data_IF_672522575862
#
_entry.id   IF_672522575862
#
_cell.length_a   1.000
_cell.length_b   1.000
_cell.length_c   1.000
_cell.angle_alpha   90.00
_cell.angle_beta   90.00
_cell.angle_gamma   90.00
#
_symmetry.space_group_name_H-M   'P 1'
#
loop_
_entity.id
_entity.type
_entity.pdbx_description
1 polymer ?
#
# COMPACT_ATOMS: atom_id res chain seq x y z
N UNK A 1 19.94 3.59 15.44
CA UNK A 1 18.38 4.31 15.50
C UNK A 1 18.81 5.03 14.29
N UNK A 2 17.62 5.60 13.69
CA UNK A 2 18.08 7.07 13.13
C UNK A 2 18.10 8.50 13.94
N UNK A 3 18.86 9.23 13.44
CA UNK A 3 18.84 9.94 13.97
C UNK A 3 17.42 11.15 14.49
N UNK A 4 17.19 10.95 15.53
CA UNK A 4 15.49 11.55 15.78
C UNK A 4 15.59 13.46 16.40
N UNK A 5 14.82 13.90 15.08
CA UNK A 5 14.39 15.25 14.97
C UNK A 5 13.50 15.76 15.92
N UNK A 6 13.26 17.18 16.56
CA UNK A 6 12.52 17.14 17.40
C UNK A 6 11.01 17.59 16.28
N UNK A 7 11.32 17.65 14.74
CA UNK A 7 10.37 17.71 13.83
C UNK A 7 9.56 16.25 13.81
N UNK A 8 10.32 15.28 13.46
CA UNK A 8 10.12 13.73 13.83
C UNK A 8 9.01 13.16 15.16
N UNK A 9 9.95 13.36 16.47
CA UNK A 9 9.05 12.99 17.91
C UNK A 9 7.69 14.23 17.47
N UNK A 10 7.73 15.61 17.32
CA UNK A 10 6.62 15.71 16.72
C UNK A 10 5.32 15.28 15.89
N UNK A 11 5.89 14.70 14.81
CA UNK A 11 5.10 14.20 13.94
C UNK A 11 4.36 12.57 14.80
N UNK A 12 5.29 12.28 15.40
CA UNK A 12 4.77 10.95 16.05
C UNK A 12 3.61 10.99 17.25
N UNK A 13 3.63 12.24 17.69
CA UNK A 13 2.52 12.25 18.29
C UNK A 13 1.35 13.26 17.99
N UNK A 14 1.38 13.52 17.17
CA UNK A 14 0.64 14.54 16.34
C UNK A 14 0.10 14.06 15.12
N UNK A 15 0.27 13.01 14.42
CA UNK A 15 -0.14 12.32 12.78
C UNK A 15 -0.99 11.64 13.35
N UNK A 16 -1.45 10.91 14.08
CA UNK A 16 -2.15 9.91 14.95
C UNK A 16 -2.41 8.85 13.58
N UNK A 17 -1.70 8.22 13.06
CA UNK A 17 -1.51 7.53 12.00
C UNK A 17 -2.03 8.06 10.56
N UNK A 18 -2.40 9.65 10.45
CA UNK A 18 -2.77 9.74 9.14
C UNK A 18 -1.39 10.04 8.54
N UNK A 19 -1.08 9.97 7.29
CA UNK A 19 -0.11 9.71 6.04
C UNK A 19 0.28 11.42 6.31
N UNK A 20 1.60 11.50 5.98
CA UNK A 20 2.60 12.52 6.28
C UNK A 20 2.97 13.17 4.67
N UNK A 21 3.19 13.97 4.27
CA UNK A 21 3.57 14.60 2.92
C UNK A 21 5.13 15.60 3.03
N UNK A 22 5.96 14.90 3.14
CA UNK A 22 7.55 15.72 2.87
C UNK A 22 8.16 15.97 1.61
N UNK A 23 8.00 17.04 1.44
CA UNK A 23 8.52 17.79 -0.21
C UNK A 23 9.76 18.59 -0.14
N UNK A 24 10.01 18.01 -1.48
CA UNK A 24 11.38 17.86 -1.81
C UNK A 24 11.79 17.68 -1.59
N UNK A 25 14.02 17.28 -2.12
CA UNK A 25 14.89 17.25 -1.71
C UNK A 25 15.60 17.00 -0.58
N UNK A 26 14.52 18.39 0.26
CA UNK A 26 15.54 18.92 1.93
C UNK A 26 15.35 18.31 2.87
N UNK A 27 13.65 17.72 2.67
CA UNK A 27 13.30 16.89 3.75
C UNK A 27 13.28 15.57 3.91
N UNK A 28 12.02 14.50 3.88
CA UNK A 28 12.65 13.07 4.11
C UNK A 28 12.32 12.60 2.79
N UNK A 29 13.26 11.30 2.35
CA UNK A 29 13.20 10.66 1.05
C UNK A 29 12.03 9.94 1.69
N UNK A 30 11.37 9.63 0.09
CA UNK A 30 10.28 8.89 -0.08
C UNK A 30 9.87 7.54 1.19
N UNK A 31 9.31 7.05 1.69
CA UNK A 31 9.21 5.81 1.91
C UNK A 31 10.13 6.03 3.36
N UNK A 32 10.80 6.29 3.63
CA UNK A 32 11.40 6.85 4.77
C UNK A 32 11.04 7.45 6.07
N UNK A 33 9.85 7.88 6.03
CA UNK A 33 8.94 8.53 7.40
C UNK A 33 8.72 7.01 8.23
N UNK A 34 8.11 5.81 7.71
CA UNK A 34 7.79 4.18 8.15
C UNK A 34 9.04 3.91 8.84
N UNK A 35 10.43 4.48 8.63
CA UNK A 35 11.55 4.07 9.76
C UNK A 35 10.95 4.49 11.17
N UNK A 36 10.45 5.75 11.17
CA UNK A 36 10.09 6.31 12.07
C UNK A 36 8.29 6.05 13.20
N UNK A 37 7.83 5.09 11.87
CA UNK A 37 6.46 4.82 12.08
C UNK A 37 5.36 5.20 12.24
N UNK A 38 5.80 6.49 10.79
CA UNK A 38 5.06 6.80 10.25
C UNK A 38 4.33 7.07 9.09
N UNK A 39 2.94 6.51 8.48
CA UNK A 39 2.90 6.74 7.00
C UNK A 39 3.46 7.79 6.12
N UNK A 40 3.82 7.56 5.12
CA UNK A 40 4.21 8.70 3.99
C UNK A 40 3.45 8.14 3.02
N UNK A 41 2.77 9.06 2.18
CA UNK A 41 1.70 9.39 0.87
C UNK A 41 2.66 9.07 -0.21
N UNK A 42 3.68 9.11 -0.37
CA UNK A 42 4.73 9.39 -1.51
C UNK A 42 4.95 7.48 -1.74
N UNK A 43 5.56 7.19 -2.86
CA UNK A 43 5.93 5.53 -2.40
C UNK A 43 7.12 5.35 -3.01
N UNK A 44 7.83 4.30 -2.49
CA UNK A 44 9.26 3.68 -3.09
C UNK A 44 8.93 2.59 -3.93
N UNK A 45 8.56 2.39 -4.71
CA UNK A 45 8.04 1.14 -6.12
C UNK A 45 8.32 1.66 -7.34
N UNK A 46 8.94 0.04 -8.35
CA UNK A 46 9.36 0.03 -9.44
C UNK A 46 8.07 0.12 -10.12
N UNK A 47 7.08 -0.51 -9.25
CA UNK A 47 6.13 -1.11 -10.00
C UNK A 47 4.72 -0.06 -9.93
N UNK A 48 4.73 1.36 -10.07
CA UNK A 48 4.11 2.19 -9.76
C UNK A 48 2.84 1.81 -10.87
N UNK A 49 1.75 2.01 -10.26
CA UNK A 49 0.25 1.99 -10.85
C UNK A 49 0.32 3.62 -12.18
N UNK A 50 -0.06 3.63 -13.18
CA UNK A 50 -0.39 4.41 -13.66
C UNK A 50 -1.21 5.35 -13.24
N UNK A 51 -2.16 4.69 -12.10
CA UNK A 51 -3.44 5.92 -11.60
C UNK A 51 -2.54 6.41 -10.72
N UNK A 52 -1.51 6.10 -9.86
CA UNK A 52 -0.65 6.83 -8.98
C UNK A 52 -0.43 7.64 -9.71
N UNK A 53 0.40 7.73 -10.55
CA UNK A 53 1.03 8.94 -11.54
C UNK A 53 0.30 9.94 -12.00
N UNK A 54 -0.64 8.94 -12.92
CA UNK A 54 -2.14 10.19 -13.26
C UNK A 54 -2.60 11.60 -12.33
N UNK A 55 -3.00 10.54 -10.90
CA UNK A 55 -3.49 11.45 -9.53
C UNK A 55 -2.23 12.47 -9.15
N UNK A 56 -1.02 12.14 -9.25
CA UNK A 56 0.13 12.88 -8.71
C UNK A 56 0.33 13.81 -9.14
N UNK A 57 0.19 13.90 -10.34
CA UNK A 57 0.74 14.50 -11.86
C UNK A 57 -0.47 15.79 -12.13
N UNK A 58 -1.78 15.62 -11.50
CA UNK A 58 -2.89 16.54 -10.98
C UNK A 58 -2.64 17.10 -10.08
N UNK A 59 -2.54 16.38 -9.09
CA UNK A 59 -1.97 17.06 -7.45
C UNK A 59 -0.77 18.32 -7.52
N UNK A 60 0.29 18.09 -8.06
CA UNK A 60 1.38 18.59 -7.97
C UNK A 60 2.17 19.06 -9.19
N UNK A 61 1.82 20.33 -9.84
CA UNK A 61 2.62 20.73 -10.96
C UNK A 61 4.19 20.74 -11.21
N UNK A 62 4.86 20.45 -9.90
CA UNK A 62 6.06 20.32 -9.52
C UNK A 62 6.05 18.77 -9.50
N UNK A 63 5.23 17.52 -9.65
CA UNK A 63 5.52 16.70 -9.48
C UNK A 63 6.68 15.46 -10.53
N UNK A 64 7.50 15.32 -9.46
CA UNK A 64 8.43 14.09 -10.84
C UNK A 64 8.97 12.77 -10.01
N UNK A 65 9.17 12.07 -10.88
CA UNK A 65 9.53 10.38 -10.60
C UNK A 65 10.46 10.06 -11.49
N UNK A 66 11.59 9.29 -10.46
CA UNK A 66 12.90 9.17 -11.15
C UNK A 66 12.66 7.58 -11.64
N UNK A 67 11.55 6.85 -11.24
CA UNK A 67 11.13 5.60 -11.81
C UNK A 67 11.06 4.84 -10.40
N UNK A 68 11.83 5.31 -9.38
CA UNK A 68 12.05 4.77 -7.75
C UNK A 68 10.65 5.73 -7.02
N UNK A 69 11.53 6.87 -7.33
CA UNK A 69 10.69 7.28 -6.06
C UNK A 69 9.27 8.33 -6.74
N UNK A 70 8.71 8.88 -5.91
CA UNK A 70 7.44 9.59 -6.13
C UNK A 70 7.88 11.41 -5.12
N UNK A 71 8.16 11.73 -5.85
CA UNK A 71 8.77 13.53 -5.09
C UNK A 71 7.52 14.49 -5.87
N UNK A 72 7.34 15.14 -4.61
CA UNK A 72 6.39 15.95 -4.70
C UNK A 72 7.32 17.64 -4.05
N UNK A 73 6.68 18.65 -5.31
CA UNK A 73 7.68 20.06 -5.14
C UNK A 73 6.55 21.05 -4.70
N UNK A 74 5.48 20.90 -5.28
CA UNK A 74 4.46 22.30 -5.27
C UNK A 74 3.23 21.76 -5.47
N UNK A 75 2.91 20.83 -4.77
CA UNK A 75 1.27 19.90 -4.08
C UNK A 75 0.10 21.13 -3.84
N UNK A 76 -0.56 20.74 -4.07
CA UNK A 76 -2.10 21.29 -3.13
C UNK A 76 -2.62 21.10 -2.55
N UNK A 77 -2.47 21.78 -1.51
CA UNK A 77 -3.63 21.34 -0.13
C UNK A 77 -4.82 20.48 -0.64
N UNK A 78 -5.71 20.82 -1.26
CA UNK A 78 -6.62 20.22 -1.43
C UNK A 78 -6.61 18.78 -1.82
N UNK A 79 -5.74 18.72 -2.97
CA UNK A 79 -5.26 17.32 -3.29
C UNK A 79 -4.73 16.01 -2.55
N UNK A 80 -3.60 17.24 -1.41
CA UNK A 80 -3.16 16.28 -0.32
C UNK A 80 -4.79 15.48 0.82
N UNK A 81 -5.11 16.77 0.79
CA UNK A 81 -6.91 16.34 1.75
C UNK A 81 -7.69 15.27 1.13
N UNK A 82 -7.72 15.12 -0.38
CA UNK A 82 -8.06 14.63 -0.52
C UNK A 82 -7.29 12.86 -0.80
N UNK A 83 -6.27 12.78 -0.58
CA UNK A 83 -5.81 11.48 -0.46
C UNK A 83 -5.03 11.50 1.16
N UNK A 84 -5.88 11.95 1.78
CA UNK A 84 -5.97 11.56 3.21
C UNK A 84 -4.83 12.37 3.92
N UNK A 85 -3.99 13.12 3.48
CA UNK A 85 -2.51 13.51 4.05
C UNK A 85 -3.15 14.47 5.60
N UNK A 86 -2.53 14.23 6.36
CA UNK A 86 -2.74 15.24 7.65
C UNK A 86 -1.34 15.96 8.12
N UNK A 87 -0.50 15.68 7.69
CA UNK A 87 0.50 16.58 7.28
C UNK A 87 1.56 16.68 6.56
N UNK A 88 1.34 17.87 6.11
CA UNK A 88 2.84 18.13 5.08
C UNK A 88 4.06 19.13 5.89
N UNK A 89 5.29 18.63 5.29
CA UNK A 89 6.60 18.73 5.72
C UNK A 89 7.69 19.40 4.46
N UNK A 90 8.15 20.97 4.36
CA UNK A 90 8.11 21.04 3.63
C UNK A 90 9.39 22.29 4.37
N UNK A 91 10.95 22.06 3.72
CA UNK A 91 11.64 23.10 4.39
C UNK A 91 11.63 24.36 4.20
N UNK A 92 12.21 25.06 5.07
CA UNK A 92 12.28 26.45 5.39
C UNK A 92 11.09 27.04 6.61
N UNK A 93 11.11 28.19 6.47
CA UNK A 93 9.80 28.77 7.92
C UNK A 93 8.54 28.97 7.22
N UNK A 94 8.20 28.81 5.84
CA UNK A 94 6.83 29.43 5.20
C UNK A 94 5.86 28.05 4.84
N UNK A 95 4.68 28.01 5.30
CA UNK A 95 3.81 26.72 5.33
C UNK A 95 3.40 26.67 3.99
N UNK A 96 3.21 25.22 3.22
CA UNK A 96 2.57 25.59 2.51
C UNK A 96 1.56 26.35 2.46
N UNK A 97 0.81 26.77 0.58
CA UNK A 97 -0.16 27.53 0.60
C UNK A 97 -1.31 26.32 1.20
N UNK A 98 -2.53 27.26 1.69
CA UNK A 98 -3.60 26.50 2.04
C UNK A 98 -3.53 25.41 3.14
N UNK A 99 -2.66 25.66 4.02
CA UNK A 99 -1.94 24.90 5.14
C UNK A 99 -2.27 25.51 6.17
N UNK A 100 -1.90 25.52 7.43
CA UNK A 100 -1.70 26.01 8.50
C UNK A 100 -0.32 25.12 9.23
N UNK A 101 0.36 26.30 9.51
CA UNK A 101 1.83 25.87 10.71
C UNK A 101 1.04 25.18 11.70
N UNK A 102 1.51 24.19 11.88
CA UNK A 102 1.52 23.31 13.43
C UNK A 102 3.24 23.52 13.85
N UNK A 103 3.91 23.56 13.46
CA UNK A 103 5.29 23.45 13.73
C UNK A 103 6.33 23.65 13.09
N UNK A 104 7.22 24.47 13.53
CA UNK A 104 8.23 25.35 13.06
C UNK A 104 9.77 25.30 13.85
N UNK A 105 10.78 24.61 12.66
CA UNK A 105 12.21 24.30 14.21
C UNK A 105 12.94 23.39 12.75
N UNK A 106 14.55 23.30 13.18
CA UNK A 106 15.32 22.67 12.60
C UNK A 106 15.53 22.63 11.20
N UNK A 107 14.98 24.03 10.68
CA UNK A 107 15.00 24.72 9.14
C UNK A 107 13.63 23.84 8.35
N UNK A 108 12.43 23.25 8.60
CA UNK A 108 11.56 22.77 8.16
C UNK A 108 10.18 23.31 9.07
N UNK A 109 9.02 23.31 8.30
CA UNK A 109 7.54 23.82 8.86
C UNK A 109 7.04 22.62 8.15
N UNK A 110 6.27 22.22 9.61
CA UNK A 110 5.09 20.82 9.58
C UNK A 110 3.92 21.86 9.59
N UNK A 111 3.31 21.53 8.35
CA UNK A 111 1.99 21.79 7.88
C UNK A 111 0.80 20.90 8.58
N UNK A 112 -0.52 21.47 9.37
CA UNK A 112 -1.58 20.62 9.16
C UNK A 112 -2.38 21.01 7.45
N UNK A 113 -2.52 20.05 7.04
CA UNK A 113 -3.60 19.70 5.46
C UNK A 113 -5.39 19.41 6.52
N UNK A 114 -5.71 20.82 6.10
CA UNK A 114 -7.51 21.34 5.98
C UNK A 114 -8.13 20.39 5.78
N UNK A 115 -9.57 19.61 5.90
CA UNK A 115 -10.58 18.80 5.21
C UNK A 115 -9.31 17.53 4.53
N UNK A 116 -8.49 17.45 5.11
CA UNK A 116 -8.22 16.07 4.59
C UNK A 116 -9.08 14.77 5.02
N UNK A 117 -9.03 14.31 4.40
CA UNK A 117 -9.90 12.38 4.21
C UNK A 117 -9.95 11.35 5.24
N UNK A 118 -10.20 10.76 6.00
CA UNK A 118 -10.82 9.30 6.52
C UNK A 118 -9.95 8.61 5.61
N UNK A 119 -9.37 7.64 6.04
CA UNK A 119 -8.51 6.25 5.36
C UNK A 119 -9.97 5.80 4.65
N UNK A 120 -10.77 5.52 5.30
CA UNK A 120 -11.89 4.99 4.61
C UNK A 120 -13.19 6.31 4.70
N UNK A 121 -13.69 6.40 3.36
CA UNK A 121 -15.07 7.04 3.34
C UNK A 121 -16.29 6.87 2.71
N UNK A 122 -17.27 7.96 2.60
CA UNK A 122 -18.27 7.11 1.52
C UNK A 122 -18.82 8.73 1.03
N UNK A 123 -18.91 8.68 -0.14
CA UNK A 123 -19.68 10.14 -0.85
C UNK A 123 -21.07 10.07 -1.00
N UNK A 124 -21.81 11.24 -1.40
CA UNK A 124 -23.14 11.24 -1.81
C UNK A 124 -23.59 11.01 -3.23
N UNK A 125 -21.90 11.40 -4.10
CA UNK A 125 -21.89 11.85 -5.11
C UNK A 125 -20.67 11.23 -6.12
N UNK A 126 -21.21 10.40 -6.58
CA UNK A 126 -19.89 9.40 -7.69
C UNK A 126 -20.39 10.14 -9.20
N UNK A 127 -19.22 10.16 -10.22
CA UNK A 127 -19.02 10.37 -11.28
C UNK A 127 -18.18 8.93 -11.80
N UNK A 128 -18.98 8.19 -12.80
CA UNK A 128 -18.10 7.34 -13.59
C UNK A 128 -17.48 7.61 -15.19
N UNK A 129 -16.49 6.57 -15.09
CA UNK A 129 -15.75 7.09 -16.56
C UNK A 129 -15.62 5.14 -16.83
N UNK A 130 -15.67 5.53 -17.99
CA UNK A 130 -15.24 4.43 -18.99
C UNK A 130 -13.88 4.21 -19.08
N UNK A 131 -12.92 4.69 -19.15
CA UNK A 131 -11.46 4.98 -19.15
C UNK A 131 -11.01 5.74 -18.48
N UNK A 132 -9.17 5.29 -18.01
CA UNK A 132 -8.48 5.89 -17.56
C UNK A 132 -8.12 7.09 -17.80
N UNK A 133 -8.36 7.73 -18.75
CA UNK A 133 -8.74 9.31 -19.59
C UNK A 133 -9.53 9.97 -19.12
N UNK A 134 -11.14 9.30 -19.53
CA UNK A 134 -12.51 10.26 -19.11
C UNK A 134 -12.55 10.48 -17.88
N UNK A 135 -11.55 9.56 -16.41
CA UNK A 135 -11.59 9.63 -15.28
C UNK A 135 -10.74 10.76 -14.47
N UNK A 136 -9.88 11.14 -15.54
CA UNK A 136 -8.29 12.34 -15.61
C UNK A 136 -9.19 13.46 -15.96
N UNK A 137 -9.69 13.62 -16.67
CA UNK A 137 -10.46 14.72 -16.98
C UNK A 137 -11.65 15.04 -16.26
N UNK A 138 -12.37 13.91 -15.87
CA UNK A 138 -13.53 14.10 -14.66
C UNK A 138 -13.06 14.91 -13.51
N UNK A 139 -11.63 14.17 -12.89
CA UNK A 139 -11.23 14.69 -11.67
C UNK A 139 -10.44 16.20 -11.95
N UNK A 140 -10.28 16.26 -13.18
CA UNK A 140 -9.20 17.49 -13.20
C UNK A 140 -10.27 18.44 -13.17
N UNK A 141 -11.34 18.39 -13.91
CA UNK A 141 -12.70 19.69 -14.23
C UNK A 141 -13.31 19.66 -12.65
N UNK A 142 -13.60 18.65 -11.86
CA UNK A 142 -14.52 18.42 -10.95
C UNK A 142 -13.73 18.33 -9.60
N UNK A 143 -12.26 19.33 -9.34
CA UNK A 143 -11.42 18.84 -8.31
C UNK A 143 -11.50 17.81 -7.59
N UNK A 144 -10.50 17.52 -6.57
CA UNK A 144 -10.34 16.51 -5.93
C UNK A 144 -11.50 15.78 -4.56
N UNK A 145 -11.25 16.94 -4.05
CA UNK A 145 -12.30 17.26 -3.22
C UNK A 145 -13.68 17.14 -3.57
N UNK A 146 -14.32 16.74 -4.49
CA UNK A 146 -15.69 16.82 -5.48
C UNK A 146 -16.09 15.34 -5.66
N UNK A 147 -17.29 15.17 -6.15
CA UNK A 147 -17.63 13.98 -6.55
C UNK A 147 -16.82 12.60 -6.61
N UNK A 148 -16.96 11.59 -6.50
CA UNK A 148 -15.79 10.38 -6.45
C UNK A 148 -15.80 9.92 -7.90
N UNK A 149 -14.58 9.84 -8.68
CA UNK A 149 -14.90 9.47 -9.92
C UNK A 149 -13.99 8.08 -9.91
N UNK A 150 -15.26 7.35 -10.48
CA UNK A 150 -15.26 5.24 -10.08
C UNK A 150 -14.82 5.07 -11.77
N UNK A 151 -14.04 4.37 -12.03
CA UNK A 151 -13.73 3.52 -12.99
C UNK A 151 -14.82 2.17 -13.49
N UNK A 152 -15.88 2.65 -13.89
CA UNK A 152 -16.63 1.47 -14.06
C UNK A 152 -18.04 2.06 -15.22
N UNK A 153 -18.45 1.07 -16.05
CA UNK A 153 -19.06 1.63 -16.89
C UNK A 153 -20.50 1.75 -16.50
N UNK A 154 -20.98 1.38 -15.10
CA UNK A 154 -22.07 1.43 -14.79
C UNK A 154 -22.09 2.38 -13.16
N UNK A 155 -22.99 3.64 -13.17
CA UNK A 155 -22.35 4.15 -11.83
C UNK A 155 -23.56 3.74 -11.08
N UNK A 156 -22.88 3.36 -9.75
CA UNK A 156 -23.73 2.97 -8.60
C UNK A 156 -24.42 3.92 -7.92
N UNK A 157 -25.32 3.44 -7.81
CA UNK A 157 -26.58 4.22 -6.50
C UNK A 157 -25.65 4.70 -5.41
N UNK A 158 -25.05 5.69 -4.69
CA UNK A 158 -24.49 5.99 -3.61
C UNK A 158 -24.80 6.99 -2.91
N UNK A 159 -24.87 6.80 -1.24
CA UNK A 159 -24.73 7.74 -0.27
C UNK A 159 -24.13 7.83 0.96
N UNK A 160 -24.29 8.66 1.68
CA UNK A 160 -23.72 8.95 3.26
C UNK A 160 -24.02 7.63 3.84
N UNK A 161 -23.01 6.90 4.10
CA UNK A 161 -23.19 6.17 5.15
C UNK A 161 -22.06 5.84 6.46
N UNK A 162 -22.27 5.17 7.50
CA UNK A 162 -21.12 5.40 9.10
C UNK A 162 -19.67 4.63 8.33
N UNK A 163 -18.97 4.67 8.51
CA UNK A 163 -17.71 3.74 8.21
C UNK A 163 -17.11 3.97 9.06
N UNK A 164 -16.27 2.78 10.04
CA UNK A 164 -15.28 2.54 11.00
C UNK A 164 -14.54 1.32 10.44
N UNK A 165 -13.09 1.96 10.29
CA UNK A 165 -11.74 1.20 10.38
C UNK A 165 -11.83 0.38 11.45
N UNK A 166 -11.99 -0.80 11.58
CA UNK A 166 -11.51 -2.18 12.73
C UNK A 166 -10.01 -2.23 13.15
N UNK A 167 -9.44 -2.33 11.67
CA UNK A 167 -8.32 -3.36 11.92
C UNK A 167 -7.70 -2.49 10.12
N UNK A 168 -6.21 -2.30 10.26
CA UNK A 168 -5.36 -1.92 8.96
C UNK A 168 -4.54 -2.82 9.36
N UNK A 169 -3.77 -3.34 8.99
CA UNK A 169 -2.73 -3.89 8.50
C UNK A 169 -2.21 -4.11 7.03
N UNK A 170 -0.39 -4.00 6.56
CA UNK A 170 0.05 -4.07 5.57
C UNK A 170 -0.87 -5.23 4.23
N UNK A 171 -1.47 -6.39 5.00
CA UNK A 171 -2.14 -7.51 4.04
C UNK A 171 -3.98 -7.31 4.19
N UNK A 172 -4.30 -6.03 5.29
CA UNK A 172 -5.49 -6.57 5.56
C UNK A 172 -6.00 -5.44 6.34
N UNK A 173 -7.23 -4.83 5.58
CA UNK A 173 -8.02 -3.55 6.42
C UNK A 173 -9.90 -4.50 6.27
N UNK A 174 -9.95 -3.83 7.42
CA UNK A 174 -11.38 -4.31 7.75
C UNK A 174 -11.96 -3.03 8.26
N UNK A 175 -13.31 -3.08 7.65
CA UNK A 175 -14.40 -1.98 8.13
C UNK A 175 -15.75 -2.19 8.27
N UNK A 176 -16.29 -1.54 9.64
CA UNK A 176 -17.81 -1.50 9.47
C UNK A 176 -18.36 -0.87 8.85
N UNK A 177 -19.42 -0.80 8.20
CA UNK A 177 -20.35 0.35 7.50
C UNK A 177 -21.86 -0.04 8.00
N UNK A 178 -22.44 1.19 8.62
CA UNK A 178 -23.87 1.31 8.45
C UNK A 178 -24.44 2.16 7.63
N UNK A 179 -25.38 1.69 6.51
CA UNK A 179 -25.73 2.53 5.71
C UNK A 179 -27.21 2.40 5.25
N UNK A 180 -28.25 3.11 5.26
CA UNK A 180 -29.24 3.21 5.10
C UNK A 180 -29.90 2.90 3.83
N UNK A 181 -28.90 3.51 3.00
CA UNK A 181 -29.44 3.39 1.57
C UNK A 181 -27.54 2.65 0.69
N UNK A 182 -27.94 1.75 -0.71
CA UNK A 182 -26.42 0.92 -0.89
C UNK A 182 -25.48 2.54 -0.90
N UNK A 183 -24.04 2.59 -1.04
CA UNK A 183 -23.29 3.31 -0.72
C UNK A 183 -22.01 2.78 -0.98
N UNK A 184 -21.21 3.53 -1.59
CA UNK A 184 -19.87 3.42 -2.10
C UNK A 184 -19.00 3.55 -0.96
N UNK A 185 -18.00 2.19 -0.01
CA UNK A 185 -16.97 3.07 0.23
C UNK A 185 -15.74 3.21 -0.38
N UNK A 186 -15.21 4.35 -0.21
CA UNK A 186 -13.52 4.74 -0.76
C UNK A 186 -12.52 4.45 0.40
N UNK A 187 -11.29 3.37 0.21
CA UNK A 187 -10.70 3.52 0.98
C UNK A 187 -9.18 4.11 0.40
N UNK A 188 -8.78 4.72 0.86
CA UNK A 188 -7.31 5.63 0.31
C UNK A 188 -6.11 5.01 0.29
N UNK A 189 -6.23 3.63 -0.23
CA UNK A 189 -5.06 2.37 -0.21
C UNK A 189 -5.06 2.51 -1.99
N UNK A 190 -4.20 2.24 -2.24
CA UNK A 190 -3.18 1.90 -3.94
C UNK A 190 -4.28 0.82 -4.22
N UNK A 191 -4.89 1.18 -5.78
CA UNK A 191 -5.53 -0.24 -6.32
C UNK A 191 -4.56 -1.22 -6.85
N UNK A 192 -4.25 -2.19 -6.32
CA UNK A 192 -3.05 -3.36 -6.93
C UNK A 192 -4.62 -4.70 -7.43
N UNK A 193 -4.11 -5.09 -8.26
CA UNK A 193 -4.83 -6.65 -9.06
C UNK A 193 -4.94 -7.50 -7.98
N UNK A 194 -3.61 -7.71 -6.77
CA UNK A 194 -3.65 -8.84 -5.75
C UNK A 194 -4.34 -8.40 -4.98
N UNK A 195 -5.19 -7.29 -4.45
CA UNK A 195 -6.04 -7.17 -3.50
C UNK A 195 -7.47 -7.76 -4.22
N UNK A 196 -8.15 -7.96 -2.80
CA UNK A 196 -9.66 -8.75 -3.24
C UNK A 196 -10.62 -7.85 -2.00
N UNK A 197 -11.43 -7.99 -2.31
CA UNK A 197 -12.23 -7.55 -1.01
C UNK A 197 -13.64 -8.00 -0.46
N UNK A 198 -14.36 -8.18 0.35
CA UNK A 198 -16.05 -8.97 0.56
C UNK A 198 -16.32 -8.02 1.35
N UNK A 199 -17.84 -8.55 1.27
CA UNK A 199 -19.10 -7.76 1.70
C UNK A 199 -19.46 -8.91 2.60
N UNK A 200 -19.57 -9.12 3.93
CA UNK A 200 -20.00 -10.37 4.95
C UNK A 200 -19.19 -10.91 4.30
N UNK A 201 -18.09 -11.60 4.01
CA UNK A 201 -17.25 -12.88 3.84
C UNK A 201 -17.94 -13.13 1.99
N UNK A 202 -18.81 -12.20 1.24
CA UNK A 202 -19.21 -12.86 0.08
C UNK A 202 -18.01 -11.70 -0.76
N UNK A 203 -17.68 -12.51 -1.93
CA UNK A 203 -16.45 -11.28 -2.61
C UNK A 203 -17.26 -10.63 -3.89
N UNK A 204 -16.63 -9.18 -3.18
CA UNK A 204 -17.15 -7.71 -3.91
C UNK A 204 -16.07 -7.29 -4.86
N UNK A 205 -16.57 -6.83 -5.85
CA UNK A 205 -16.08 -5.80 -6.94
C UNK A 205 -15.23 -4.83 -6.76
N UNK A 206 -14.08 -4.66 -6.53
CA UNK A 206 -12.67 -3.19 -5.81
C UNK A 206 -13.44 -2.53 -7.31
N UNK A 207 -13.68 -1.13 -7.47
CA UNK A 207 -13.63 0.09 -8.32
C UNK A 207 -12.07 0.61 -8.21
N UNK A 208 -11.59 1.12 -9.32
CA UNK A 208 -10.69 2.07 -9.11
C UNK A 208 -11.48 3.37 -8.90
N UNK A 209 -11.27 4.09 -7.58
CA UNK A 209 -11.63 5.45 -7.20
C UNK A 209 -10.58 6.47 -7.36
N UNK A 210 -11.00 7.76 -8.27
CA UNK A 210 -10.14 8.98 -8.23
C UNK A 210 -8.56 8.36 -8.87
N UNK A 211 -8.73 7.47 -9.55
CA UNK A 211 -7.72 7.20 -10.48
C UNK A 211 -6.65 5.84 -10.37
N UNK A 212 -6.78 6.32 -8.72
CA UNK A 212 -5.56 5.56 -7.39
C UNK A 212 -6.11 4.85 -6.63
N UNK A 213 -6.97 5.06 -6.15
CA UNK A 213 -7.34 4.38 -4.98
C UNK A 213 -9.12 3.63 -5.20
N UNK A 214 -9.06 2.71 -3.85
CA UNK A 214 -10.02 1.43 -3.93
C UNK A 214 -11.27 2.25 -3.63
N UNK A 215 -12.03 1.08 -3.76
CA UNK A 215 -13.86 1.34 -3.54
C UNK A 215 -14.43 0.19 -3.95
N UNK A 216 -15.37 0.14 -3.25
CA UNK A 216 -16.42 -0.80 -3.18
C UNK A 216 -17.74 -0.82 -3.06
N UNK A 217 -19.06 -0.85 -3.93
CA UNK A 217 -20.05 -0.93 -3.42
C UNK A 217 -20.88 -1.84 -2.44
N UNK A 218 -21.22 -1.22 -1.30
CA UNK A 218 -21.94 -1.68 -0.43
C UNK A 218 -23.71 -1.48 -0.49
N UNK A 219 -24.32 -2.89 -0.27
CA UNK A 219 -25.25 -2.67 0.23
C UNK A 219 -26.21 -1.44 1.29
N UNK A 220 -27.34 -1.38 1.37
CA UNK A 220 -27.93 -0.83 2.58
C UNK A 220 -28.21 -2.17 3.64
N UNK A 221 -26.99 -1.39 4.72
CA UNK A 221 -27.80 -2.36 5.97
C UNK A 221 -26.20 -2.24 6.69
N UNK A 222 -26.27 -2.94 7.45
CA UNK A 222 -24.83 -3.03 8.81
C UNK A 222 -23.86 -4.61 8.27
N UNK A 223 -22.79 -3.84 7.47
CA UNK A 223 -22.20 -4.62 6.71
C UNK A 223 -20.43 -5.04 7.65
N UNK A 224 -19.87 -5.82 6.98
CA UNK A 224 -18.85 -5.91 7.07
C UNK A 224 -17.99 -6.20 6.24
N UNK A 225 -16.91 -5.24 5.58
CA UNK A 225 -16.04 -4.95 4.65
C UNK A 225 -14.68 -5.29 5.11
N UNK A 226 -14.22 -6.31 4.05
CA UNK A 226 -12.80 -6.71 4.59
C UNK A 226 -12.18 -6.63 2.81
N UNK A 227 -11.21 -5.88 3.18
CA UNK A 227 -9.79 -6.25 1.73
C UNK A 227 -8.48 -6.76 2.17
N UNK A 228 -8.08 -7.84 1.63
CA UNK A 228 -7.29 -8.54 1.24
C UNK A 228 -6.09 -9.09 0.84
N UNK A 229 -4.83 -8.40 0.59
CA UNK A 229 -3.97 -8.67 -0.16
C UNK A 229 -3.62 -9.59 -0.25
N UNK A 230 -3.13 -10.60 -1.54
CA UNK A 230 -2.78 -11.90 -1.63
C UNK A 230 -1.89 -11.93 -2.76
N UNK A 231 -0.37 -11.52 -2.77
CA UNK A 231 0.24 -11.45 -4.14
C UNK A 231 0.76 -12.77 -5.05
N UNK A 232 0.51 -12.53 -6.13
CA UNK A 232 0.66 -14.14 -6.93
C UNK A 232 2.46 -14.36 -6.61
N UNK A 233 2.84 -13.41 -6.69
CA UNK A 233 4.61 -13.56 -6.28
C UNK A 233 4.75 -14.29 -5.46
N UNK A 234 4.54 -14.03 -4.16
CA UNK A 234 4.74 -14.40 -2.69
C UNK A 234 4.44 -15.94 -3.23
N UNK A 235 3.30 -16.04 -3.46
CA UNK A 235 2.53 -17.67 -3.56
C UNK A 235 3.55 -18.30 -4.73
N UNK A 236 4.04 -17.74 -5.86
CA UNK A 236 5.22 -18.66 -6.57
C UNK A 236 6.27 -18.89 -6.23
N UNK A 237 6.98 -17.42 -5.73
CA UNK A 237 8.05 -17.84 -4.95
C UNK A 237 8.37 -18.84 -3.82
N UNK A 238 6.72 -18.81 -3.14
CA UNK A 238 6.99 -20.00 -1.99
C UNK A 238 7.15 -21.35 -2.97
N UNK A 239 6.69 -21.72 -3.99
CA UNK A 239 6.17 -22.60 -4.47
C UNK A 239 7.87 -23.42 -4.84
N UNK A 240 8.33 -22.46 -5.40
CA UNK A 240 9.83 -22.30 -6.15
C UNK A 240 10.82 -22.59 -5.45
N UNK A 241 11.28 -22.10 -3.86
CA UNK A 241 11.66 -22.28 -2.51
C UNK A 241 11.61 -24.01 -2.05
N UNK A 242 10.29 -24.25 -1.98
CA UNK A 242 9.92 -25.25 -1.18
C UNK A 242 10.59 -26.33 -2.42
N UNK A 243 9.74 -26.42 -3.18
CA UNK A 243 10.66 -27.21 -4.51
C UNK A 243 12.23 -27.39 -4.75
N UNK A 244 12.93 -26.37 -4.32
CA UNK A 244 14.40 -26.15 -4.53
C UNK A 244 14.81 -27.31 -3.35
N UNK A 245 14.45 -26.69 -2.02
CA UNK A 245 14.56 -27.42 -0.96
C UNK A 245 14.04 -28.86 -0.97
N UNK A 246 13.14 -29.12 -1.66
CA UNK A 246 13.19 -30.63 -1.58
C UNK A 246 13.68 -31.52 -2.72
N UNK A 247 14.28 -30.87 -3.75
CA UNK A 247 15.42 -31.74 -4.31
C UNK A 247 17.04 -31.72 -3.63
N UNK A 248 17.00 -30.59 -2.87
CA UNK A 248 18.32 -30.53 -2.60
C UNK A 248 18.80 -31.58 -1.36
N UNK A 249 17.13 -31.63 -0.55
CA UNK A 249 17.19 -33.00 0.18
C UNK A 249 17.27 -34.02 0.10
N UNK A 250 16.60 -34.04 -1.11
CA UNK A 250 16.87 -35.65 -1.80
C UNK A 250 18.18 -35.54 -2.75
N UNK A 251 18.54 -34.75 -3.23
CA UNK A 251 20.00 -34.89 -3.79
C UNK A 251 21.15 -35.62 -2.42
N UNK A 252 21.07 -34.61 -1.08
CA UNK A 252 22.11 -35.15 -0.04
C UNK A 252 21.63 -36.49 0.35
N UNK A 253 20.29 -36.81 0.27
CA UNK A 253 19.79 -38.13 0.87
C UNK A 253 20.52 -39.27 -0.13
N UNK A 254 20.12 -39.32 -1.67
CA UNK A 254 20.80 -40.20 -2.40
C UNK A 254 22.64 -40.39 -2.06
N UNK A 255 22.99 -39.30 -1.89
CA UNK A 255 24.59 -39.02 -2.17
C UNK A 255 24.98 -39.69 -0.44
N UNK A 256 23.98 -39.35 0.71
CA UNK A 256 24.59 -40.23 2.04
C UNK A 256 24.04 -41.57 1.49
N UNK A 257 23.35 -41.97 1.40
CA UNK A 257 22.94 -43.59 0.43
C UNK A 257 24.01 -44.11 0.29
N UNK A 258 24.64 -43.71 -1.03
CA UNK A 258 25.58 -43.81 -2.01
C UNK A 258 27.29 -44.08 -0.99
N UNK A 259 27.05 -43.02 0.03
CA UNK A 259 28.44 -43.24 0.64
C UNK A 259 28.10 -44.41 1.31
N UNK A 260 27.14 -44.89 2.52
CA UNK A 260 26.76 -45.46 3.28
C UNK A 260 26.75 -47.29 2.23
N UNK A 261 26.56 -47.68 1.00
CA UNK A 261 26.58 -48.60 0.32
C UNK A 261 27.92 -48.40 -0.28
N UNK A 262 28.66 -48.01 -0.55
CA UNK A 262 30.22 -48.03 -0.87
C UNK A 262 31.02 -48.62 0.15
N UNK A 263 30.93 -47.44 1.39
CA UNK A 263 31.15 -48.06 2.98
C UNK A 263 30.96 -49.84 2.87
N UNK A 264 29.50 -50.00 3.00
CA UNK A 264 29.86 -52.14 3.05
C UNK A 264 30.33 -52.65 2.13
N UNK A 265 30.82 -52.22 1.03
CA UNK A 265 31.34 -53.23 -0.28
C UNK A 265 33.06 -53.01 0.22
N UNK A 266 33.62 -52.05 0.92
CA UNK A 266 34.61 -52.43 1.36
C UNK A 266 35.25 -53.29 2.28
N UNK A 267 34.27 -53.14 3.71
CA UNK A 267 34.47 -53.73 4.73
C UNK A 267 34.16 -55.58 4.06
N UNK A 268 33.15 -55.51 3.17
CA UNK A 268 33.26 -56.99 2.71
C UNK A 268 34.71 -57.82 1.93
N UNK A 269 34.91 -57.01 1.53
CA UNK A 269 36.26 -57.18 0.97
C UNK A 269 37.12 -57.61 1.60
N UNK A 270 37.40 -56.51 3.22
CA UNK A 270 38.42 -56.86 3.80
C UNK A 270 37.98 -58.66 4.90
N UNK A 271 36.99 -58.89 5.12
CA UNK A 271 36.49 -59.58 6.14
C UNK A 271 37.11 -61.15 5.14
N UNK A 272 37.24 -61.09 3.90
CA UNK A 272 37.07 -62.31 2.56
C UNK A 272 39.10 -62.43 2.88
N UNK A 273 39.81 -61.53 2.95
CA UNK A 273 41.02 -61.57 2.85
C UNK A 273 41.49 -62.09 4.26
N UNK A 274 41.16 -61.70 5.44
CA UNK A 274 41.79 -62.66 6.96
C UNK A 274 41.47 -63.63 6.85
N UNK A 275 40.05 -64.40 6.25
CA UNK A 275 40.14 -65.91 6.21
C UNK A 275 41.45 -66.98 5.24
N UNK A 276 42.00 -66.16 4.47
CA UNK A 276 43.32 -67.04 3.58
C UNK A 276 44.37 -67.40 3.89
N UNK A 277 44.50 -66.35 5.46
CA UNK A 277 46.40 -66.98 6.00
C UNK A 277 46.51 -67.47 6.96
N UNK A 278 45.42 -68.57 7.64
CA UNK A 278 45.56 -69.91 8.65
C UNK A 278 45.15 -70.62 7.39
N UNK A 279 45.93 -71.63 6.86
CA UNK A 279 46.29 -72.94 6.39
C UNK A 279 47.75 -72.82 5.95
#
# INVERSE_FOLDING_TARGET
MPPHSAAIAWLQEHADGRPVAPIGLGTLIPETATLYGLSDVRAYDVLQPLGARAYWSLADPGYYNDGLNVWLFHPQAEWLAAAGVGYVINPGDEPLVGTTAAYQGEGVTISQVPGARPLAFTSDTVACAASPEAAANLLAQRGPMGPVVLQTGACPVTSVATVRVRDRRPERIAISVEAALPTVVVVLQSYMRDWSATVDGQPAPILKANLYFQAVPVPAGAHQLSFTYAPSAVRVGAIISVTAIGLLFLLCMLEIARRLFAGSLADSRFSAYRGQRIR
#
